data_IF_721616576741
#
_entry.id   IF_721616576741
#
_cell.length_a   1.000
_cell.length_b   1.000
_cell.length_c   1.000
_cell.angle_alpha   90.00
_cell.angle_beta   90.00
_cell.angle_gamma   90.00
#
_symmetry.space_group_name_H-M   'P 1'
#
loop_
_entity.id
_entity.type
_entity.pdbx_description
1 polymer ?
#
# COMPACT_ATOMS: atom_id res chain seq x y z
N UNK A 1 42.02 10.44 4.63
CA UNK A 1 41.76 9.91 3.16
C UNK A 1 40.62 9.44 2.74
N UNK A 2 39.70 8.79 3.52
CA UNK A 2 38.57 8.20 3.40
C UNK A 2 37.39 9.17 3.49
N UNK A 3 37.69 10.67 4.25
CA UNK A 3 36.53 11.40 4.52
C UNK A 3 36.22 11.98 2.95
N UNK A 4 38.22 12.51 2.48
CA UNK A 4 37.95 13.46 1.07
C UNK A 4 37.06 11.90 0.04
N UNK A 5 37.81 10.96 0.11
CA UNK A 5 37.07 9.83 -0.92
C UNK A 5 35.42 9.72 -0.94
N UNK A 6 34.78 10.02 0.21
CA UNK A 6 33.34 9.97 0.32
C UNK A 6 32.87 11.22 -0.05
N UNK A 7 33.54 12.73 0.34
CA UNK A 7 33.48 13.65 -0.18
C UNK A 7 32.88 14.18 -1.75
N UNK A 8 34.03 13.22 -2.54
CA UNK A 8 34.32 13.07 -4.14
C UNK A 8 33.02 12.11 -4.82
N UNK A 9 32.91 11.16 -3.99
CA UNK A 9 31.99 10.46 -4.29
C UNK A 9 30.92 10.97 -4.09
N UNK A 10 30.31 11.78 -3.11
CA UNK A 10 29.46 13.01 -3.30
C UNK A 10 29.37 13.59 -3.81
N UNK A 11 29.83 13.55 -5.54
CA UNK A 11 30.00 14.96 -6.60
C UNK A 11 28.70 15.51 -7.07
N UNK A 12 28.69 16.88 -7.42
CA UNK A 12 27.05 17.55 -7.72
C UNK A 12 26.50 16.73 -8.63
N UNK A 13 27.19 15.61 -9.23
CA UNK A 13 25.71 14.61 -9.64
C UNK A 13 24.92 14.04 -8.90
N UNK A 14 25.38 13.36 -7.75
CA UNK A 14 24.44 12.58 -6.69
C UNK A 14 23.44 13.82 -6.51
N UNK A 15 24.17 14.83 -5.74
CA UNK A 15 22.96 16.31 -5.54
C UNK A 15 22.17 16.35 -6.66
N UNK A 16 22.63 16.31 -7.69
CA UNK A 16 21.74 17.09 -8.56
C UNK A 16 20.86 16.01 -8.84
N UNK A 17 21.29 14.90 -8.88
CA UNK A 17 20.04 13.90 -9.14
C UNK A 17 19.14 13.39 -8.11
N UNK A 18 19.40 13.54 -6.65
CA UNK A 18 18.62 13.68 -5.60
C UNK A 18 17.69 14.82 -5.71
N UNK A 19 18.58 16.43 -5.69
CA UNK A 19 17.62 17.32 -6.17
C UNK A 19 16.48 17.23 -6.65
N UNK A 20 16.36 16.64 -8.45
CA UNK A 20 15.84 16.39 -8.97
C UNK A 20 14.41 15.30 -8.78
N UNK A 21 14.83 14.53 -8.27
CA UNK A 21 14.05 12.78 -8.18
C UNK A 21 13.48 13.83 -6.85
N UNK A 22 13.99 14.43 -5.49
CA UNK A 22 13.33 15.53 -4.63
C UNK A 22 12.40 16.36 -4.99
N UNK A 23 12.72 17.25 -5.92
CA UNK A 23 11.95 17.90 -7.35
C UNK A 23 10.46 17.36 -7.85
N UNK A 24 11.11 16.26 -8.66
CA UNK A 24 9.60 15.54 -8.81
C UNK A 24 8.60 14.92 -7.80
N UNK A 25 9.08 14.67 -6.49
CA UNK A 25 8.11 13.79 -5.99
C UNK A 25 7.93 14.91 -5.27
N UNK A 26 8.30 15.72 -5.01
CA UNK A 26 7.34 17.23 -4.26
C UNK A 26 5.89 17.63 -5.40
N UNK A 27 6.53 18.02 -6.13
CA UNK A 27 5.64 18.37 -7.81
C UNK A 27 4.41 17.60 -7.71
N UNK A 28 4.73 15.90 -7.48
CA UNK A 28 4.01 14.51 -7.19
C UNK A 28 2.89 14.88 -6.06
N UNK A 29 3.69 15.45 -5.26
CA UNK A 29 2.59 15.62 -3.70
C UNK A 29 1.79 16.82 -3.60
N UNK A 30 2.56 17.85 -4.50
CA UNK A 30 1.78 18.93 -4.95
C UNK A 30 0.29 19.03 -5.61
N UNK A 31 0.66 18.09 -6.78
CA UNK A 31 -0.35 17.97 -8.01
C UNK A 31 -1.89 16.96 -7.23
N UNK A 32 -1.50 15.94 -6.28
CA UNK A 32 -2.04 14.91 -5.90
C UNK A 32 -2.83 15.87 -4.65
N UNK A 33 -2.02 17.02 -4.33
CA UNK A 33 -3.08 17.61 -2.71
C UNK A 33 -4.01 18.20 -3.53
N UNK A 34 -3.54 18.49 -4.91
CA UNK A 34 -4.84 20.34 -5.62
C UNK A 34 -5.56 18.88 -6.49
N UNK A 35 -5.61 17.50 -6.23
CA UNK A 35 -6.16 16.70 -7.27
C UNK A 35 -7.47 16.40 -6.05
N UNK A 36 -6.68 15.84 -5.04
CA UNK A 36 -7.75 15.41 -3.56
C UNK A 36 -8.28 16.53 -3.25
N UNK A 37 -7.90 17.92 -3.28
CA UNK A 37 -8.99 19.26 -2.96
C UNK A 37 -10.14 19.02 -4.02
N UNK A 38 -9.57 19.00 -5.13
CA UNK A 38 -10.85 19.54 -6.60
C UNK A 38 -11.91 18.01 -6.07
N UNK A 39 -11.51 16.93 -5.93
CA UNK A 39 -12.30 16.06 -6.28
C UNK A 39 -13.03 16.21 -4.53
N UNK A 40 -12.82 16.51 -3.43
CA UNK A 40 -13.00 16.77 -2.34
C UNK A 40 -14.60 18.15 -2.61
N UNK A 41 -14.29 19.08 -3.32
CA UNK A 41 -14.84 20.33 -3.23
C UNK A 41 -16.14 19.83 -4.35
N UNK A 42 -15.73 19.25 -5.69
CA UNK A 42 -16.91 18.96 -6.68
C UNK A 42 -17.70 17.39 -6.47
N UNK A 43 -16.98 16.42 -5.91
CA UNK A 43 -17.78 15.56 -5.80
C UNK A 43 -18.31 15.31 -4.38
N UNK A 44 -19.75 14.59 -4.08
CA UNK A 44 -20.30 14.39 -2.89
C UNK A 44 -19.90 13.33 -2.01
N UNK A 45 -20.61 12.79 -0.77
CA UNK A 45 -20.24 11.58 -0.01
C UNK A 45 -20.98 10.48 -0.67
N UNK A 46 -21.96 10.65 -1.71
CA UNK A 46 -22.01 9.09 -2.42
C UNK A 46 -21.31 8.67 -3.20
N UNK A 47 -20.62 10.04 -4.19
CA UNK A 47 -19.57 9.52 -5.23
C UNK A 47 -18.53 8.96 -4.87
N UNK A 48 -18.15 9.57 -3.62
CA UNK A 48 -16.94 8.57 -2.48
C UNK A 48 -17.34 7.75 -1.75
N UNK A 49 -18.50 7.51 -1.77
CA UNK A 49 -18.70 5.85 -1.17
C UNK A 49 -18.62 4.85 -2.52
N UNK A 50 -19.27 5.12 -3.65
CA UNK A 50 -19.32 4.57 -4.98
C UNK A 50 -17.75 4.01 -5.11
N UNK A 51 -16.64 5.49 -4.67
CA UNK A 51 -15.17 5.17 -5.37
C UNK A 51 -14.53 4.49 -4.22
N UNK A 52 -15.10 4.57 -2.98
CA UNK A 52 -14.71 3.20 -2.24
C UNK A 52 -15.35 1.86 -2.12
N UNK A 53 -16.10 1.56 -2.83
CA UNK A 53 -16.65 0.31 -3.39
C UNK A 53 -15.73 -0.01 -4.47
N UNK A 54 -15.74 0.34 -5.52
CA UNK A 54 -15.02 -0.09 -6.71
C UNK A 54 -12.90 0.19 -6.40
N UNK A 55 -12.91 1.05 -5.52
CA UNK A 55 -11.40 0.65 -5.17
C UNK A 55 -11.25 -0.86 -4.29
N UNK A 56 -11.93 -0.53 -3.39
CA UNK A 56 -11.90 -1.71 -2.55
C UNK A 56 -11.93 -3.10 -2.89
N UNK A 57 -12.77 -3.14 -4.03
CA UNK A 57 -13.29 -4.33 -4.86
C UNK A 57 -11.57 -5.00 -5.57
N UNK A 58 -11.58 -3.61 -6.18
CA UNK A 58 -10.08 -3.79 -7.06
C UNK A 58 -8.82 -4.09 -6.65
N UNK A 59 -8.88 -3.36 -4.84
CA UNK A 59 -7.56 -3.96 -4.27
C UNK A 59 -7.58 -5.57 -4.01
N UNK A 60 -8.85 -6.65 -3.45
CA UNK A 60 -8.99 -7.48 -3.39
C UNK A 60 -8.76 -8.08 -3.97
N UNK A 61 -9.23 -7.50 -5.52
CA UNK A 61 -9.19 -8.77 -6.69
C UNK A 61 -7.48 -8.69 -7.29
N UNK A 62 -7.01 -7.79 -7.28
CA UNK A 62 -5.38 -7.16 -7.54
C UNK A 62 -4.35 -8.57 -6.58
N UNK A 63 -4.80 -9.08 -5.30
CA UNK A 63 -4.01 -9.69 -4.90
C UNK A 63 -3.84 -11.14 -5.31
N UNK A 64 -4.44 -11.17 -5.87
CA UNK A 64 -4.97 -12.59 -6.70
C UNK A 64 -4.35 -12.87 -8.65
N UNK A 65 -3.50 -11.32 -8.47
CA UNK A 65 -2.71 -11.51 -9.65
C UNK A 65 -1.43 -12.08 -9.59
N UNK A 66 -1.44 -12.20 -8.61
CA UNK A 66 0.24 -13.04 -8.11
C UNK A 66 1.06 -12.27 -8.35
N UNK A 67 1.20 -11.20 -8.73
CA UNK A 67 1.94 -10.15 -9.28
C UNK A 67 3.31 -9.57 -8.44
N UNK A 68 3.17 -9.74 -7.32
CA UNK A 68 4.33 -10.08 -5.97
C UNK A 68 5.16 -11.15 -6.12
N UNK A 69 4.77 -11.73 -5.82
CA UNK A 69 4.84 -13.27 -5.96
C UNK A 69 5.72 -13.61 -7.29
N UNK A 70 5.39 -13.35 -8.50
CA UNK A 70 5.67 -13.75 -9.97
C UNK A 70 7.17 -12.76 -9.89
N UNK A 71 6.97 -11.32 -9.74
CA UNK A 71 7.79 -10.60 -10.25
C UNK A 71 9.35 -11.08 -8.96
N UNK A 72 8.93 -11.23 -7.58
CA UNK A 72 9.83 -11.79 -6.56
C UNK A 72 10.53 -13.35 -7.09
N UNK A 73 9.48 -14.04 -7.78
CA UNK A 73 10.61 -15.17 -8.11
C UNK A 73 11.46 -15.16 -9.52
N UNK A 74 11.22 -14.07 -10.55
CA UNK A 74 12.11 -13.55 -11.27
C UNK A 74 13.18 -12.77 -10.81
N UNK A 75 12.84 -12.35 -9.91
CA UNK A 75 14.24 -11.40 -9.23
C UNK A 75 15.11 -12.60 -8.62
N UNK A 76 14.78 -13.27 -7.76
CA UNK A 76 15.45 -14.32 -7.79
C UNK A 76 16.20 -15.78 -8.28
N UNK A 77 15.18 -16.03 -9.60
CA UNK A 77 15.76 -16.90 -10.04
C UNK A 77 17.51 -16.81 -10.72
N UNK A 78 17.96 -17.46 -10.42
CA UNK A 78 19.15 -17.99 -11.49
C UNK A 78 19.81 -17.70 -12.50
N UNK A 79 20.13 -17.16 -13.19
CA UNK A 79 20.86 -16.52 -14.46
C UNK A 79 20.08 -17.51 -15.67
N UNK A 80 21.12 -19.07 -15.26
CA UNK A 80 20.44 -20.09 -16.19
C UNK A 80 19.35 -20.73 -16.16
N UNK A 81 17.81 -20.52 -15.94
CA UNK A 81 16.81 -20.46 -15.89
C UNK A 81 16.18 -19.63 -15.79
N UNK A 82 16.55 -17.98 -16.12
CA UNK A 82 15.92 -16.85 -16.42
C UNK A 82 14.66 -16.65 -17.19
N UNK A 83 15.24 -17.02 -18.68
CA UNK A 83 14.84 -17.01 -19.98
C UNK A 83 13.35 -18.05 -19.30
N UNK A 84 13.53 -19.02 -19.16
CA UNK A 84 12.58 -20.29 -18.86
C UNK A 84 11.26 -19.58 -17.85
N UNK A 85 11.55 -19.20 -16.45
CA UNK A 85 11.07 -18.27 -15.48
C UNK A 85 9.89 -16.85 -16.20
N UNK A 86 10.90 -16.21 -17.21
CA UNK A 86 10.06 -15.53 -17.66
C UNK A 86 9.20 -15.40 -18.75
N UNK A 87 9.54 -16.55 -19.56
CA UNK A 87 8.45 -16.54 -20.79
C UNK A 87 7.21 -17.50 -19.73
N UNK A 88 7.39 -18.45 -19.10
CA UNK A 88 6.47 -19.04 -18.51
C UNK A 88 5.86 -17.66 -17.56
N UNK A 89 6.51 -16.55 -16.32
CA UNK A 89 5.40 -16.07 -15.90
C UNK A 89 4.89 -15.29 -16.90
N UNK A 90 5.19 -14.96 -18.05
CA UNK A 90 4.52 -14.10 -18.73
C UNK A 90 3.29 -14.65 -19.26
N UNK A 91 3.06 -16.23 -20.12
CA UNK A 91 2.07 -16.70 -20.09
C UNK A 91 1.28 -16.73 -18.96
N UNK A 92 1.74 -17.14 -17.92
CA UNK A 92 0.84 -17.46 -16.53
C UNK A 92 0.22 -16.20 -16.17
N UNK A 93 0.94 -15.17 -16.32
CA UNK A 93 0.46 -13.57 -16.56
C UNK A 93 -0.82 -13.66 -16.98
N UNK A 94 -0.83 -14.23 -18.62
CA UNK A 94 -1.86 -13.63 -19.04
C UNK A 94 -3.22 -14.59 -18.65
N UNK A 95 -2.99 -16.16 -18.69
CA UNK A 95 -4.20 -16.78 -18.24
C UNK A 95 -4.75 -16.23 -17.02
N UNK A 96 -4.07 -15.86 -15.75
CA UNK A 96 -4.22 -15.06 -14.47
C UNK A 96 -5.26 -14.18 -14.62
N UNK A 97 -4.51 -12.78 -15.75
CA UNK A 97 -5.38 -11.85 -15.87
C UNK A 97 -6.64 -11.77 -16.77
N UNK A 98 -6.58 -12.34 -17.62
CA UNK A 98 -8.05 -12.83 -18.34
C UNK A 98 -8.85 -13.28 -17.21
N UNK A 99 -8.57 -14.45 -16.98
CA UNK A 99 -9.68 -14.84 -15.76
C UNK A 99 -10.21 -14.12 -14.43
N UNK A 100 -8.84 -12.88 -13.71
CA UNK A 100 -9.77 -12.11 -13.01
C UNK A 100 -10.16 -10.93 -13.91
N UNK A 101 -9.95 -10.33 -14.89
CA UNK A 101 -10.83 -9.41 -16.01
C UNK A 101 -12.46 -10.50 -15.41
N UNK A 102 -12.66 -11.80 -16.12
CA UNK A 102 -13.54 -12.36 -15.80
C UNK A 102 -14.12 -12.52 -15.08
N UNK A 103 -13.47 -12.97 -13.50
CA UNK A 103 -14.06 -13.02 -12.37
C UNK A 103 -15.19 -11.11 -11.99
N UNK A 104 -14.24 -10.52 -12.00
CA UNK A 104 -14.04 -9.25 -11.67
C UNK A 104 -15.47 -8.86 -12.14
N UNK A 105 -16.01 -9.05 -13.55
CA UNK A 105 -16.78 -8.27 -14.02
C UNK A 105 -17.99 -9.58 -13.39
N UNK A 106 -18.12 -11.02 -13.25
CA UNK A 106 -19.02 -11.23 -12.93
C UNK A 106 -19.50 -11.28 -11.60
N UNK A 107 -18.46 -10.67 -10.50
CA UNK A 107 -18.15 -10.34 -9.25
C UNK A 107 -18.99 -8.82 -8.96
N UNK A 108 -19.27 -8.16 -10.14
CA UNK A 108 -19.61 -6.75 -10.04
C UNK A 108 -21.05 -6.57 -9.90
N UNK A 109 -22.00 -7.60 -10.17
CA UNK A 109 -23.14 -7.92 -10.13
C UNK A 109 -23.16 -8.37 -8.18
N UNK A 110 -22.91 -9.90 -8.13
CA UNK A 110 -22.95 -9.84 -6.09
C UNK A 110 -22.47 -8.58 -5.37
N UNK A 111 -21.00 -8.15 -6.28
CA UNK A 111 -20.88 -6.38 -5.37
C UNK A 111 -22.27 -5.50 -5.31
N UNK A 112 -22.84 -5.50 -6.27
CA UNK A 112 -23.80 -4.25 -6.24
C UNK A 112 -24.74 -5.11 -5.55
N UNK A 113 -25.37 -6.29 -5.59
CA UNK A 113 -26.80 -6.64 -4.63
C UNK A 113 -26.51 -6.50 -3.21
N UNK A 114 -24.85 -6.79 -2.94
CA UNK A 114 -24.46 -6.77 -1.75
C UNK A 114 -24.54 -5.54 -1.23
N UNK A 115 -24.22 -4.00 -1.74
CA UNK A 115 -24.35 -3.48 -1.45
C UNK A 115 -25.26 -2.21 -1.64
N UNK A 116 -26.75 -3.06 -2.20
CA UNK A 116 -27.85 -2.80 -2.60
C UNK A 116 -27.99 -1.22 -3.88
N UNK A 117 -26.55 -1.03 -4.87
CA UNK A 117 -26.71 -0.19 -5.75
C UNK A 117 -25.82 -0.54 -7.10
N UNK A 118 -26.39 -0.49 -7.73
CA UNK A 118 -26.35 -0.73 -9.69
C UNK A 118 -25.32 -0.19 -10.07
N UNK A 119 -25.33 0.98 -9.70
CA UNK A 119 -23.76 1.67 -10.44
C UNK A 119 -22.55 1.81 -9.91
N UNK A 120 -22.43 0.64 -9.46
CA UNK A 120 -20.91 0.51 -9.26
C UNK A 120 -20.51 -0.73 -9.95
N UNK A 121 -21.44 -1.75 -11.19
CA UNK A 121 -21.08 -2.81 -11.88
C UNK A 121 -20.44 -2.14 -13.11
N UNK A 122 -20.86 -1.24 -13.58
CA UNK A 122 -19.59 -0.61 -15.01
C UNK A 122 -18.42 0.43 -14.55
N UNK A 123 -18.14 0.67 -13.34
CA UNK A 123 -16.90 1.08 -13.24
C UNK A 123 -15.92 -0.27 -12.81
N UNK A 124 -16.70 -1.10 -12.01
CA UNK A 124 -16.04 -2.10 -11.47
C UNK A 124 -15.20 -2.78 -12.76
N UNK A 125 -16.42 -3.51 -13.74
CA UNK A 125 -15.93 -3.76 -14.87
C UNK A 125 -14.50 -2.89 -15.69
N UNK A 126 -14.90 -1.54 -15.95
CA UNK A 126 -14.05 -0.73 -16.29
C UNK A 126 -12.37 -0.83 -15.67
N UNK A 127 -12.50 -0.87 -14.82
CA UNK A 127 -11.91 -1.22 -13.72
C UNK A 127 -11.11 -2.49 -14.10
N UNK A 128 -11.27 -3.52 -13.82
CA UNK A 128 -10.64 -4.96 -14.26
C UNK A 128 -9.92 -5.16 -15.79
N UNK A 129 -10.15 -3.77 -17.05
CA UNK A 129 -9.36 -3.68 -17.83
C UNK A 129 -7.91 -3.53 -17.57
N UNK A 130 -7.80 -2.86 -16.35
CA UNK A 130 -5.80 -2.67 -15.72
C UNK A 130 -5.46 -4.10 -16.15
N UNK A 131 -6.31 -5.33 -15.39
CA UNK A 131 -5.53 -6.93 -15.39
C UNK A 131 -4.89 -6.72 -16.89
N UNK A 132 -5.53 -6.71 -18.37
CA UNK A 132 -5.45 -7.34 -19.13
C UNK A 132 -4.27 -6.76 -19.83
N UNK A 133 -3.46 -5.27 -19.10
CA UNK A 133 -2.49 -4.54 -19.63
C UNK A 133 -1.44 -4.97 -18.26
N UNK A 134 -1.41 -5.64 -17.43
CA UNK A 134 -0.37 -5.83 -16.63
C UNK A 134 0.47 -6.86 -16.98
N UNK A 135 0.11 -7.96 -18.14
CA UNK A 135 1.24 -9.40 -18.42
C UNK A 135 2.03 -8.23 -19.44
N UNK A 136 1.64 -7.49 -20.22
CA UNK A 136 2.54 -6.64 -20.93
C UNK A 136 4.16 -6.14 -20.80
N UNK A 137 4.20 -5.66 -19.37
CA UNK A 137 5.05 -5.10 -18.62
C UNK A 137 5.49 -5.60 -17.55
N UNK A 138 4.95 -6.29 -16.94
CA UNK A 138 4.97 -7.22 -15.73
C UNK A 138 6.53 -8.01 -15.37
N UNK A 139 6.56 -8.76 -16.77
CA UNK A 139 8.17 -9.09 -16.64
C UNK A 139 9.40 -8.40 -16.77
N UNK A 140 9.25 -7.09 -18.14
CA UNK A 140 10.33 -6.20 -17.95
C UNK A 140 10.72 -5.57 -16.97
N UNK A 141 9.62 -5.43 -15.98
CA UNK A 141 9.33 -4.14 -14.56
C UNK A 141 10.22 -5.22 -13.60
N UNK A 142 9.69 -7.03 -13.51
CA UNK A 142 10.65 -7.37 -12.65
C UNK A 142 12.31 -7.20 -13.10
N UNK A 143 12.20 -7.37 -14.70
CA UNK A 143 14.03 -7.84 -15.05
C UNK A 143 14.66 -6.52 -14.48
N UNK A 144 13.84 -5.06 -14.90
CA UNK A 144 14.33 -3.43 -14.22
C UNK A 144 14.62 -3.33 -13.10
N UNK A 145 13.97 -4.31 -12.00
CA UNK A 145 14.62 -4.34 -10.71
C UNK A 145 15.44 -5.52 -10.65
N UNK A 146 15.53 -6.59 -10.86
CA UNK A 146 16.51 -7.31 -10.87
C UNK A 146 17.79 -6.54 -11.16
N UNK A 147 18.17 -5.84 -12.02
CA UNK A 147 19.06 -4.89 -12.45
C UNK A 147 19.22 -3.89 -11.49
N UNK A 148 18.05 -3.20 -10.56
CA UNK A 148 18.49 -2.79 -9.89
C UNK A 148 18.53 -0.95 -9.84
N UNK A 149 17.60 -0.94 -11.30
CA UNK A 149 17.19 0.26 -12.15
C UNK A 149 16.05 0.62 -11.60
N UNK A 150 16.10 0.88 -10.58
CA UNK A 150 15.10 1.06 -9.35
C UNK A 150 14.38 2.76 -10.28
N UNK A 151 15.34 4.02 -10.32
CA UNK A 151 15.14 4.68 -11.14
C UNK A 151 13.78 4.77 -11.84
N UNK A 152 13.79 3.71 -12.91
CA UNK A 152 13.19 3.45 -14.21
C UNK A 152 11.61 3.25 -13.81
N UNK A 153 11.66 2.27 -12.61
CA UNK A 153 10.49 2.22 -11.57
C UNK A 153 9.90 3.53 -11.33
N UNK A 154 10.81 4.55 -10.54
CA UNK A 154 10.28 6.04 -10.01
C UNK A 154 9.55 6.62 -10.80
N UNK A 155 10.64 6.89 -12.05
CA UNK A 155 10.34 7.32 -13.27
C UNK A 155 8.21 6.79 -13.91
N UNK A 156 8.46 5.55 -13.97
CA UNK A 156 7.07 4.68 -14.31
C UNK A 156 5.65 5.46 -13.47
N UNK A 157 6.27 5.26 -11.83
CA UNK A 157 5.24 6.05 -10.81
C UNK A 157 5.33 7.42 -10.81
N UNK A 158 5.97 8.25 -11.37
CA UNK A 158 6.07 9.89 -10.99
C UNK A 158 5.11 10.32 -12.50
N UNK A 159 5.64 9.50 -13.46
CA UNK A 159 4.76 10.27 -14.98
C UNK A 159 3.16 9.71 -14.84
N UNK A 160 3.24 8.37 -14.49
CA UNK A 160 1.52 7.71 -14.25
C UNK A 160 0.88 8.48 -13.55
N UNK A 161 1.55 8.80 -12.33
CA UNK A 161 1.06 10.11 -11.18
C UNK A 161 0.22 11.02 -11.23
N UNK A 162 1.31 12.11 -12.02
CA UNK A 162 1.10 13.39 -12.90
C UNK A 162 0.11 13.33 -13.61
N UNK A 163 -0.31 12.18 -14.89
CA UNK A 163 -0.57 12.31 -15.59
C UNK A 163 -2.51 11.54 -15.17
N UNK A 164 -2.49 11.05 -14.26
CA UNK A 164 -3.58 10.37 -13.68
C UNK A 164 -4.25 11.63 -12.73
N UNK A 165 -3.43 12.48 -12.24
CA UNK A 165 -4.12 13.56 -11.50
C UNK A 165 -4.27 14.51 -12.73
N UNK A 166 -3.43 14.80 -13.70
CA UNK A 166 -4.36 15.48 -14.33
C UNK A 166 -5.78 15.41 -15.11
N UNK A 167 -5.57 13.92 -15.60
CA UNK A 167 -7.03 13.97 -15.99
C UNK A 167 -8.17 13.37 -14.86
N UNK A 168 -7.64 13.50 -13.85
CA UNK A 168 -8.78 13.83 -12.43
C UNK A 168 -9.39 14.45 -12.17
N UNK A 169 -8.67 15.70 -12.59
CA UNK A 169 -8.96 17.15 -11.96
C UNK A 169 -9.76 17.56 -13.48
N UNK A 170 -9.11 17.28 -14.83
CA UNK A 170 -10.05 17.47 -16.30
C UNK A 170 -11.62 16.60 -15.68
N UNK A 171 -11.51 15.72 -15.41
CA UNK A 171 -12.80 14.52 -15.88
C UNK A 171 -13.78 14.93 -14.80
N UNK A 172 -13.37 15.33 -13.37
CA UNK A 172 -13.63 16.19 -12.30
C UNK A 172 -14.14 17.51 -12.35
N UNK A 173 -13.62 18.04 -12.94
CA UNK A 173 -14.36 19.63 -13.74
C UNK A 173 -15.61 19.66 -14.29
N UNK A 174 -15.51 18.29 -15.38
CA UNK A 174 -16.38 17.90 -16.24
C UNK A 174 -17.73 17.34 -15.57
N UNK A 175 -18.03 17.29 -13.97
CA UNK A 175 -18.74 17.02 -13.64
C UNK A 175 -18.98 15.07 -13.76
N UNK A 176 -17.89 14.19 -14.16
CA UNK A 176 -18.51 13.13 -13.80
C UNK A 176 -18.18 12.19 -13.03
N UNK A 177 -18.48 12.38 -11.73
CA UNK A 177 -18.53 11.96 -10.52
C UNK A 177 -17.58 10.28 -10.37
N UNK A 178 -17.81 9.44 -10.06
CA UNK A 178 -16.88 8.11 -9.85
C UNK A 178 -16.10 8.24 -10.79
N UNK A 179 -16.14 8.59 -12.60
CA UNK A 179 -15.66 7.98 -13.24
C UNK A 179 -14.16 8.97 -13.26
N UNK A 180 -14.07 10.54 -12.75
CA UNK A 180 -13.17 11.04 -12.49
C UNK A 180 -11.95 10.56 -11.83
N UNK A 181 -12.45 9.01 -11.34
CA UNK A 181 -11.37 8.57 -10.34
C UNK A 181 -11.01 7.21 -10.75
N UNK A 182 -12.34 6.71 -12.19
CA UNK A 182 -11.85 5.29 -12.13
C UNK A 182 -11.20 5.18 -13.65
N UNK A 183 -11.59 6.22 -14.52
CA UNK A 183 -10.89 6.49 -15.72
C UNK A 183 -9.27 7.08 -15.88
N UNK A 184 -9.07 7.79 -15.11
CA UNK A 184 -7.51 8.36 -14.90
C UNK A 184 -6.94 6.53 -14.59
N UNK A 185 -6.85 5.68 -13.93
CA UNK A 185 -5.90 4.75 -13.63
C UNK A 185 -5.79 3.99 -14.67
N UNK A 186 -7.13 3.56 -15.26
CA UNK A 186 -7.12 2.63 -17.08
C UNK A 186 -6.43 3.25 -17.39
N UNK A 187 -6.35 4.61 -18.34
CA UNK A 187 -6.00 5.56 -19.19
C UNK A 187 -4.57 5.91 -18.87
N UNK A 188 -4.24 5.94 -17.89
CA UNK A 188 -2.55 6.42 -17.75
C UNK A 188 -1.79 4.87 -17.48
N UNK A 189 -2.30 3.35 -17.19
CA UNK A 189 -2.03 2.00 -16.80
C UNK A 189 -0.40 1.75 -18.20
N UNK A 190 -1.06 2.63 -19.50
CA UNK A 190 -0.55 2.30 -20.71
C UNK A 190 1.46 2.82 -20.38
N UNK A 191 1.03 4.19 -19.55
CA UNK A 191 2.34 4.55 -19.09
C UNK A 191 3.42 3.46 -18.78
N UNK A 192 2.43 2.49 -17.96
CA UNK A 192 4.40 1.54 -17.88
C UNK A 192 4.36 0.33 -18.39
N UNK A 193 3.72 0.63 -19.73
CA UNK A 193 3.91 -0.35 -21.06
C UNK A 193 4.97 0.25 -21.88
N UNK A 194 4.73 1.78 -22.12
CA UNK A 194 5.73 2.32 -22.45
C UNK A 194 7.03 2.40 -22.41
N UNK A 195 6.87 2.68 -21.14
CA UNK A 195 8.20 3.09 -20.03
C UNK A 195 9.40 1.77 -20.16
N UNK A 196 8.67 1.02 -19.87
CA UNK A 196 9.42 -0.34 -19.11
C UNK A 196 9.99 -1.24 -20.99
N UNK A 197 8.78 -0.77 -21.79
CA UNK A 197 9.12 -1.58 -23.08
C UNK A 197 10.33 -0.52 -23.85
N UNK A 198 10.68 0.36 -23.74
CA UNK A 198 11.60 1.23 -24.10
C UNK A 198 13.05 1.25 -23.07
N UNK A 199 12.82 1.12 -21.84
CA UNK A 199 14.39 0.30 -21.01
C UNK A 199 14.59 -0.97 -20.66
N UNK A 200 13.81 -1.90 -21.05
CA UNK A 200 14.30 -3.44 -21.38
C UNK A 200 13.75 -3.99 -22.96
N UNK A 201 14.97 -4.73 -22.97
CA UNK A 201 15.26 -5.80 -24.41
C UNK A 201 14.33 -6.49 -24.05
N UNK A 202 14.04 -7.53 -23.22
CA UNK A 202 13.33 -8.49 -22.75
C UNK A 202 11.89 -8.52 -24.29
N UNK A 203 11.61 -9.71 -24.79
CA UNK A 203 10.68 -9.78 -25.27
C UNK A 203 9.78 -11.11 -25.41
N UNK A 204 8.64 -11.37 -25.03
CA UNK A 204 8.27 -12.71 -24.90
C UNK A 204 8.67 -13.62 -26.38
N UNK A 205 9.00 -14.53 -26.45
CA UNK A 205 8.91 -15.60 -27.30
C UNK A 205 7.26 -15.87 -27.73
N UNK A 206 7.06 -16.15 -29.48
CA UNK A 206 5.59 -16.43 -29.37
C UNK A 206 5.21 -17.61 -29.32
N UNK A 207 6.08 -18.58 -28.71
CA UNK A 207 5.43 -20.06 -28.17
C UNK A 207 5.15 -19.88 -26.79
N UNK A 208 3.96 -20.65 -26.86
CA UNK A 208 2.98 -20.97 -25.27
C UNK A 208 3.72 -21.82 -24.65
N UNK A 209 4.41 -21.61 -23.44
CA UNK A 209 5.25 -22.40 -22.61
C UNK A 209 4.83 -22.02 -21.08
N UNK A 210 4.38 -23.01 -20.53
CA UNK A 210 4.37 -22.96 -18.75
C UNK A 210 5.53 -23.85 -18.13
N UNK A 211 6.45 -24.20 -18.63
CA UNK A 211 7.58 -24.59 -17.70
C UNK A 211 7.90 -24.05 -16.35
N UNK A 212 7.68 -25.02 -15.61
CA UNK A 212 8.34 -24.22 -13.93
C UNK A 212 7.34 -23.96 -13.54
N UNK A 213 6.11 -23.30 -14.11
CA UNK A 213 4.65 -22.93 -13.91
C UNK A 213 4.60 -23.00 -12.28
N UNK A 214 4.83 -24.74 -11.60
CA UNK A 214 4.31 -24.93 -10.34
C UNK A 214 4.99 -24.22 -9.34
N UNK A 215 6.70 -24.52 -9.34
CA UNK A 215 7.31 -24.06 -8.75
C UNK A 215 7.12 -21.93 -8.57
N UNK A 216 6.35 -21.65 -9.64
CA UNK A 216 6.35 -20.25 -9.71
C UNK A 216 4.99 -19.80 -8.55
N UNK A 217 4.26 -20.95 -9.04
CA UNK A 217 2.65 -20.25 -8.04
C UNK A 217 2.84 -21.45 -6.76
N UNK A 218 3.89 -22.01 -6.19
CA UNK A 218 4.44 -22.55 -4.95
C UNK A 218 4.84 -21.41 -4.42
N UNK A 219 5.71 -20.68 -4.99
CA UNK A 219 6.42 -19.43 -4.10
C UNK A 219 5.53 -18.16 -3.86
N UNK A 220 4.37 -18.05 -5.15
CA UNK A 220 3.87 -16.91 -5.52
C UNK A 220 2.28 -17.18 -4.39
N UNK A 221 1.97 -18.31 -3.89
CA UNK A 221 0.70 -18.48 -3.18
C UNK A 221 1.49 -18.28 -1.42
N UNK A 222 2.74 -18.47 -1.02
CA UNK A 222 2.52 -18.01 0.26
C UNK A 222 2.79 -16.71 0.58
N UNK A 223 3.30 -15.83 -0.65
CA UNK A 223 2.81 -14.13 -0.66
C UNK A 223 1.72 -13.63 -0.69
N UNK A 224 0.47 -14.59 -1.70
CA UNK A 224 -0.96 -14.17 -1.42
C UNK A 224 -1.21 -14.32 -0.32
N UNK A 225 -0.86 -15.03 0.34
CA UNK A 225 -1.73 -15.28 2.11
C UNK A 225 -1.61 -13.79 2.72
N UNK A 226 -0.37 -13.40 2.90
CA UNK A 226 0.33 -12.68 3.89
C UNK A 226 -0.88 -11.12 2.85
N UNK A 227 -0.69 -11.12 2.29
CA UNK A 227 -0.82 -9.67 1.00
C UNK A 227 -2.57 -10.04 1.17
N UNK A 228 -3.58 -10.99 0.76
CA UNK A 228 -4.74 -10.63 1.64
C UNK A 228 -4.96 -10.48 2.80
N UNK A 229 -4.12 -11.34 3.92
CA UNK A 229 -5.07 -10.65 5.30
C UNK A 229 -4.54 -9.16 5.44
N UNK A 230 -3.49 -8.44 5.12
CA UNK A 230 -2.72 -6.82 4.91
C UNK A 230 -4.37 -6.33 4.62
N UNK A 231 -4.93 -6.41 3.25
CA UNK A 231 -5.79 -6.09 2.56
C UNK A 231 -7.26 -6.86 3.11
N UNK A 232 -7.53 -7.75 3.75
CA UNK A 232 -8.47 -7.69 4.31
C UNK A 232 -8.63 -6.76 5.70
N UNK A 233 -7.58 -6.66 6.37
CA UNK A 233 -7.53 -5.90 7.40
C UNK A 233 -7.25 -4.50 6.94
N UNK A 234 -6.97 -4.05 6.14
CA UNK A 234 -6.94 -2.67 5.68
C UNK A 234 -8.11 -2.05 5.00
N UNK A 235 -9.31 -2.86 4.18
CA UNK A 235 -10.69 -2.17 3.79
C UNK A 235 -11.61 -3.32 4.65
N UNK A 236 -11.47 -3.72 5.69
CA UNK A 236 -12.68 -4.46 6.75
C UNK A 236 -13.58 -3.88 6.99
N UNK A 237 -13.30 -2.22 7.59
CA UNK A 237 -13.78 -1.22 8.24
C UNK A 237 -14.75 -1.11 7.00
N UNK A 238 -14.36 -0.58 5.39
CA UNK A 238 -15.34 -0.02 4.66
C UNK A 238 -15.99 -1.07 4.21
N UNK A 239 -16.23 -2.44 3.93
CA UNK A 239 -16.75 -3.12 3.27
C UNK A 239 -18.01 -3.55 4.56
N UNK A 240 -17.59 -3.20 6.22
CA UNK A 240 -18.69 -3.15 7.10
C UNK A 240 -19.62 -1.77 6.99
N UNK A 241 -19.03 -0.92 6.83
CA UNK A 241 -19.50 0.71 6.71
C UNK A 241 -20.42 1.12 5.58
N UNK A 242 -19.86 0.05 4.29
CA UNK A 242 -20.71 0.01 3.41
C UNK A 242 -21.97 -0.91 3.41
N UNK A 243 -21.88 -1.85 3.69
CA UNK A 243 -22.77 -3.07 4.01
C UNK A 243 -24.15 -2.14 4.84
N UNK A 244 -23.94 -2.11 5.87
CA UNK A 244 -24.64 -1.82 7.42
C UNK A 244 -25.27 -0.44 7.65
N UNK A 245 -24.30 0.58 6.70
CA UNK A 245 -24.83 1.94 7.20
C UNK A 245 -24.63 3.16 6.26
N UNK A 246 -24.67 2.20 4.67
CA UNK A 246 -25.21 2.95 2.86
C UNK A 246 -24.09 3.46 2.89
N UNK A 247 -23.93 3.86 1.38
CA UNK A 247 -22.84 4.11 0.39
C UNK A 247 -22.57 5.69 1.20
N UNK A 248 -23.49 6.42 1.30
CA UNK A 248 -23.12 7.87 1.54
C UNK A 248 -22.72 8.23 3.19
N UNK A 249 -22.52 6.90 4.19
CA UNK A 249 -21.67 6.77 5.27
C UNK A 249 -20.51 6.31 5.00
N UNK A 250 -19.70 5.08 3.89
CA UNK A 250 -19.11 4.85 3.37
C UNK A 250 -18.12 6.14 2.78
N UNK A 251 -18.80 7.03 2.15
CA UNK A 251 -18.20 8.02 1.34
C UNK A 251 -17.27 8.89 2.27
N UNK A 252 -18.47 9.38 3.76
CA UNK A 252 -18.16 10.12 4.57
C UNK A 252 -16.80 9.34 5.22
N UNK A 253 -16.86 8.43 5.38
CA UNK A 253 -15.78 7.43 5.94
C UNK A 253 -14.73 7.22 5.32
N UNK A 254 -15.01 7.44 4.07
CA UNK A 254 -13.42 6.97 2.99
C UNK A 254 -12.77 8.36 2.66
N UNK A 255 -13.39 9.67 3.05
CA UNK A 255 -12.96 10.75 2.61
C UNK A 255 -11.97 11.00 3.66
N UNK A 256 -13.06 11.18 4.81
CA UNK A 256 -12.34 10.99 6.48
C UNK A 256 -10.67 10.41 6.22
N UNK A 257 -11.11 8.82 5.97
CA UNK A 257 -9.48 7.98 5.89
C UNK A 257 -8.28 8.72 4.60
N UNK A 258 -9.08 9.08 3.73
CA UNK A 258 -7.72 9.88 2.64
C UNK A 258 -7.29 11.08 3.11
N UNK A 259 -8.22 11.90 3.42
CA UNK A 259 -8.15 13.12 4.01
C UNK A 259 -7.34 13.51 5.08
N UNK A 260 -7.53 12.56 6.05
CA UNK A 260 -6.63 11.97 7.37
C UNK A 260 -5.85 11.46 7.58
N UNK A 261 -5.25 9.56 7.20
CA UNK A 261 -4.05 9.26 7.21
C UNK A 261 -3.39 9.35 5.78
N UNK A 262 -3.80 9.90 4.45
CA UNK A 262 -3.58 9.98 3.39
C UNK A 262 -1.86 10.41 3.69
N UNK A 263 -1.65 11.63 4.40
CA UNK A 263 -0.21 12.51 4.52
C UNK A 263 0.52 11.94 5.40
N UNK A 264 -0.23 11.20 6.59
CA UNK A 264 0.92 10.79 7.87
C UNK A 264 1.05 9.24 7.54
N UNK A 265 0.56 8.37 6.43
CA UNK A 265 0.75 7.16 6.65
C UNK A 265 2.08 7.28 5.11
N UNK A 266 2.01 8.54 4.28
CA UNK A 266 3.32 8.14 3.82
C UNK A 266 4.87 8.48 4.55
N UNK A 267 4.70 9.27 5.75
CA UNK A 267 6.03 10.07 6.44
C UNK A 267 6.21 8.60 7.31
N UNK A 268 4.88 8.06 7.84
CA UNK A 268 4.99 6.42 8.68
C UNK A 268 5.64 5.27 7.64
N UNK A 269 5.43 5.12 6.26
CA UNK A 269 6.16 3.95 5.70
C UNK A 269 7.23 4.57 5.63
N UNK A 270 7.58 5.54 4.98
CA UNK A 270 9.16 6.09 4.63
C UNK A 270 10.23 6.15 5.77
N UNK A 271 9.64 6.07 7.13
CA UNK A 271 10.57 6.03 8.29
C UNK A 271 10.68 4.40 8.46
N UNK A 272 9.38 3.89 8.32
CA UNK A 272 9.41 2.66 8.74
C UNK A 272 10.26 1.40 7.72
N UNK A 273 10.02 1.44 6.40
CA UNK A 273 10.76 0.80 5.41
C UNK A 273 12.02 0.83 5.77
N UNK A 274 12.53 1.84 5.83
CA UNK A 274 13.93 2.08 6.06
C UNK A 274 14.78 0.83 7.19
N UNK A 275 13.74 1.07 8.41
CA UNK A 275 14.32 -0.20 9.53
C UNK A 275 15.14 -1.45 9.43
N UNK A 276 14.17 -2.14 8.40
CA UNK A 276 14.31 -3.37 8.47
C UNK A 276 16.11 -3.70 8.27
N UNK A 277 16.26 -3.23 7.20
CA UNK A 277 17.57 -3.50 6.50
C UNK A 277 18.93 -3.19 7.17
N UNK A 278 18.60 -2.10 8.44
CA UNK A 278 19.82 -1.29 9.05
C UNK A 278 19.51 -2.09 10.26
N UNK A 279 18.64 -2.95 10.76
CA UNK A 279 18.37 -4.03 12.00
C UNK A 279 18.81 -5.34 11.54
N UNK A 280 19.07 -5.71 10.30
CA UNK A 280 19.38 -7.06 9.78
C UNK A 280 21.13 -6.53 9.74
N UNK A 281 21.72 -5.57 9.08
CA UNK A 281 23.26 -4.35 8.70
C UNK A 281 23.98 -4.96 10.47
N UNK A 282 23.09 -4.78 11.37
CA UNK A 282 23.53 -4.29 12.94
C UNK A 282 23.36 -6.00 13.59
N UNK A 283 22.95 -6.85 13.27
CA UNK A 283 22.38 -7.75 13.83
C UNK A 283 23.45 -8.54 14.95
N UNK A 284 24.08 -9.08 14.46
CA UNK A 284 25.98 -9.34 14.84
C UNK A 284 25.67 -8.65 16.19
N UNK A 285 25.99 -7.62 16.41
CA UNK A 285 26.32 -6.65 17.64
C UNK A 285 24.96 -6.47 18.26
N UNK A 286 24.82 -6.88 19.38
CA UNK A 286 23.53 -6.98 20.33
C UNK A 286 23.13 -5.78 20.95
N UNK A 287 24.12 -4.83 21.26
CA UNK A 287 24.23 -3.57 21.89
C UNK A 287 23.75 -2.63 20.62
N UNK A 288 24.44 -2.44 19.81
CA UNK A 288 24.06 -1.87 18.86
C UNK A 288 22.73 -1.60 18.23
N UNK A 289 22.38 -3.06 17.65
CA UNK A 289 20.95 -3.84 17.46
C UNK A 289 20.05 -2.87 18.29
N UNK A 290 20.36 -3.06 19.86
CA UNK A 290 19.29 -2.77 21.10
C UNK A 290 19.09 -1.28 20.72
N UNK A 291 20.18 -0.81 20.46
CA UNK A 291 20.30 0.74 20.64
C UNK A 291 19.95 1.17 19.52
N UNK A 292 19.95 0.62 18.28
CA UNK A 292 19.32 1.45 16.80
C UNK A 292 18.02 1.26 16.94
N UNK A 293 17.32 0.22 17.69
CA UNK A 293 15.76 -0.02 18.06
C UNK A 293 15.44 1.05 18.32
N UNK A 294 15.92 0.92 19.66
CA UNK A 294 14.71 2.08 20.38
C UNK A 294 15.45 3.25 20.01
N UNK A 295 16.37 3.84 19.44
CA UNK A 295 16.37 5.34 18.82
C UNK A 295 15.72 5.20 17.51
N UNK A 296 15.50 4.70 16.73
CA UNK A 296 14.14 4.56 15.63
C UNK A 296 13.07 4.57 15.71
N UNK A 297 12.31 3.62 17.36
CA UNK A 297 11.23 4.49 17.97
C UNK A 297 11.05 5.73 18.66
N UNK A 298 12.15 6.05 19.22
CA UNK A 298 12.25 7.57 19.91
C UNK A 298 12.07 8.47 18.43
N UNK A 299 12.58 8.19 17.23
CA UNK A 299 12.96 9.13 16.18
C UNK A 299 11.40 9.18 15.61
N UNK A 300 10.67 7.92 15.49
CA UNK A 300 9.23 7.68 14.94
C UNK A 300 8.68 8.40 16.03
N UNK A 301 8.42 8.16 17.19
CA UNK A 301 7.47 8.98 18.27
C UNK A 301 7.71 10.30 18.10
N UNK A 302 8.76 11.28 18.07
CA UNK A 302 9.20 12.57 17.78
C UNK A 302 8.69 13.30 16.08
N UNK A 303 8.44 11.93 15.50
CA UNK A 303 8.14 12.44 13.92
C UNK A 303 6.76 12.54 13.92
N UNK A 304 5.92 10.94 14.33
CA UNK A 304 4.39 10.83 14.02
C UNK A 304 3.87 11.65 15.00
N UNK A 305 3.93 11.45 16.22
CA UNK A 305 3.15 12.35 16.83
C UNK A 305 2.67 13.52 17.10
N UNK A 306 3.65 14.15 17.21
CA UNK A 306 3.91 16.13 16.74
C UNK A 306 2.35 16.04 15.35
N UNK A 307 2.94 15.34 14.36
CA UNK A 307 2.17 15.47 12.93
C UNK A 307 1.15 15.10 13.27
N UNK A 308 0.85 14.05 13.95
CA UNK A 308 -0.81 13.22 14.14
C UNK A 308 -1.66 14.30 14.91
N UNK A 309 -0.75 14.71 15.83
CA UNK A 309 -1.26 15.63 16.96
C UNK A 309 -1.80 16.85 16.06
N UNK A 310 -1.10 17.53 15.56
CA UNK A 310 -1.22 18.75 14.58
C UNK A 310 -1.99 18.42 13.85
N UNK A 311 -2.08 17.54 12.57
CA UNK A 311 -3.08 17.30 11.84
C UNK A 311 -4.60 16.94 12.64
N UNK A 312 -4.86 16.30 13.32
CA UNK A 312 -5.97 16.03 14.15
C UNK A 312 -6.82 17.82 14.61
N UNK A 313 -5.77 18.36 15.75
CA UNK A 313 -5.89 19.47 16.12
C UNK A 313 -6.80 20.42 15.25
N UNK A 314 -6.00 20.74 14.22
CA UNK A 314 -6.10 21.51 13.02
C UNK A 314 -7.65 21.12 12.35
N UNK A 315 -7.54 19.96 11.82
CA UNK A 315 -8.74 19.51 11.50
C UNK A 315 -10.23 20.21 11.30
N UNK A 316 -10.39 20.66 12.30
CA UNK A 316 -11.96 21.74 12.20
C UNK A 316 -11.66 23.00 11.53
N UNK A 317 -10.21 23.34 11.70
CA UNK A 317 -9.96 24.69 10.76
C UNK A 317 -9.49 24.58 9.29
N UNK A 318 -8.71 23.14 8.83
CA UNK A 318 -8.63 22.92 7.87
C UNK A 318 -9.77 22.12 6.50
N UNK A 319 -10.25 21.45 7.19
CA UNK A 319 -11.56 20.71 6.47
C UNK A 319 -12.34 21.12 5.56
N UNK A 320 -13.07 23.11 6.59
CA UNK A 320 -14.19 23.27 5.65
C UNK A 320 -13.43 24.51 4.65
N UNK A 321 -12.51 24.89 5.28
CA UNK A 321 -11.17 26.00 4.06
C UNK A 321 -10.72 24.84 2.47
N UNK A 322 -9.91 24.11 3.17
CA UNK A 322 -9.43 23.55 2.05
C UNK A 322 -10.31 22.34 1.38
N UNK A 323 -11.44 21.68 2.02
CA UNK A 323 -12.32 20.54 1.40
C UNK A 323 -13.82 21.16 0.66
N UNK A 324 -14.44 21.98 1.74
CA UNK A 324 -15.10 22.80 2.14
C UNK A 324 -16.32 22.25 3.04
N UNK A 325 -17.37 23.28 3.33
CA UNK A 325 -18.37 23.14 4.18
C UNK A 325 -18.97 21.88 4.38
N UNK A 326 -19.23 20.84 3.19
CA UNK A 326 -20.15 20.02 3.16
C UNK A 326 -19.16 18.92 4.12
N UNK A 327 -18.47 18.30 4.61
CA UNK A 327 -17.25 17.84 5.06
C UNK A 327 -16.97 17.98 6.52
N UNK A 328 -18.21 18.93 7.47
CA UNK A 328 -17.74 19.51 8.07
C UNK A 328 -18.12 18.25 9.33
N UNK A 329 -18.97 17.63 9.17
CA UNK A 329 -19.31 15.91 9.01
C UNK A 329 -18.71 14.80 9.48
N UNK A 330 -18.27 14.91 8.62
CA UNK A 330 -16.54 14.07 8.68
C UNK A 330 -15.30 14.45 9.69
N UNK A 331 -15.18 15.13 10.37
CA UNK A 331 -14.12 15.87 11.00
C UNK A 331 -14.21 15.38 12.02
N UNK A 332 -14.88 14.85 13.62
CA UNK A 332 -15.19 13.93 14.17
C UNK A 332 -14.29 12.10 13.73
N UNK A 333 -14.86 11.51 12.76
CA UNK A 333 -14.67 10.68 12.17
C UNK A 333 -13.07 10.76 11.72
N UNK A 334 -12.84 11.92 11.26
CA UNK A 334 -11.08 11.98 10.65
C UNK A 334 -10.77 11.94 11.52
N UNK A 335 -10.64 12.83 12.70
CA UNK A 335 -9.71 12.87 13.69
C UNK A 335 -9.37 11.86 14.82
N UNK A 336 -10.56 10.61 14.63
CA UNK A 336 -9.84 9.60 15.59
C UNK A 336 -9.75 8.25 14.54
N UNK A 337 -9.53 8.75 13.17
CA UNK A 337 -8.67 7.97 12.26
C UNK A 337 -7.40 8.14 12.69
N UNK A 338 -7.24 9.72 12.23
CA UNK A 338 -5.65 10.34 12.15
C UNK A 338 -5.46 9.97 13.91
N UNK A 339 -5.86 10.34 14.97
CA UNK A 339 -5.14 9.55 15.99
C UNK A 339 -4.74 8.18 15.96
N UNK A 340 -5.58 7.20 15.32
CA UNK A 340 -5.11 5.65 14.98
C UNK A 340 -3.96 5.45 14.08
N UNK A 341 -3.38 6.67 13.76
CA UNK A 341 -2.26 6.45 12.84
C UNK A 341 -0.73 6.03 14.15
N UNK A 342 -1.05 7.10 14.93
CA UNK A 342 0.14 7.52 15.76
C UNK A 342 0.54 6.00 16.20
N UNK A 343 -0.05 5.04 16.66
CA UNK A 343 0.18 3.83 17.49
C UNK A 343 0.72 2.78 16.25
N UNK A 344 0.53 3.04 15.08
CA UNK A 344 0.88 2.06 13.92
C UNK A 344 1.87 1.68 13.81
N UNK A 345 3.29 2.76 13.35
CA UNK A 345 4.48 2.35 13.32
C UNK A 345 5.45 1.61 14.27
N UNK A 346 4.96 1.53 15.31
CA UNK A 346 5.07 0.85 16.55
C UNK A 346 5.56 -0.58 16.51
N UNK A 347 3.98 -0.72 15.99
CA UNK A 347 3.49 -1.90 15.38
C UNK A 347 4.29 -2.46 14.06
N UNK A 348 4.06 -2.33 13.52
CA UNK A 348 5.38 -2.04 12.04
C UNK A 348 6.94 -2.61 12.27
N UNK A 349 7.35 -1.55 13.57
CA UNK A 349 8.84 -1.46 13.88
C UNK A 349 8.85 -2.44 14.70
N UNK A 350 7.88 -2.93 15.42
CA UNK A 350 8.26 -4.28 16.68
C UNK A 350 8.07 -5.96 15.48
N UNK A 351 7.25 -5.30 14.30
CA UNK A 351 6.97 -6.67 13.34
C UNK A 351 8.42 -6.70 12.69
N UNK A 352 8.71 -5.89 12.12
CA UNK A 352 10.33 -5.34 11.26
C UNK A 352 11.21 -6.26 12.71
N UNK A 353 11.30 -6.04 13.98
CA UNK A 353 12.17 -6.43 14.86
C UNK A 353 12.36 -7.75 15.09
N UNK A 354 10.70 -8.57 15.16
CA UNK A 354 11.02 -9.86 15.16
C UNK A 354 11.05 -10.65 13.70
N UNK A 355 10.86 -10.04 12.56
CA UNK A 355 11.29 -10.23 11.47
C UNK A 355 12.98 -10.28 11.14
N UNK A 356 13.86 -9.82 11.73
CA UNK A 356 15.26 -9.40 11.89
C UNK A 356 16.08 -10.61 12.90
N UNK A 357 14.90 -11.27 13.82
CA UNK A 357 15.68 -12.38 14.34
C UNK A 357 15.20 -13.74 14.05
N UNK A 358 14.86 -13.81 13.07
CA UNK A 358 13.91 -14.97 12.52
C UNK A 358 12.53 -15.63 13.63
N UNK A 359 12.04 -14.84 14.00
CA UNK A 359 10.85 -15.03 14.36
C UNK A 359 9.53 -14.47 13.26
N UNK A 360 9.18 -14.59 12.20
CA UNK A 360 8.48 -14.31 11.59
C UNK A 360 7.32 -14.75 11.89
N UNK A 361 7.30 -16.22 12.25
CA UNK A 361 5.94 -16.76 12.50
C UNK A 361 5.31 -16.15 13.66
N UNK A 362 5.69 -15.61 14.50
CA UNK A 362 5.28 -15.10 15.37
C UNK A 362 4.59 -13.77 15.30
N UNK A 363 5.57 -13.00 14.58
CA UNK A 363 4.59 -11.47 13.58
C UNK A 363 3.21 -12.26 12.96
N UNK A 364 3.67 -13.62 12.26
CA UNK A 364 2.26 -14.15 11.66
C UNK A 364 0.99 -14.43 12.55
N UNK A 365 1.12 -14.96 13.66
CA UNK A 365 0.14 -15.51 14.53
C UNK A 365 -0.37 -14.13 15.29
N UNK A 366 0.82 -13.16 15.59
CA UNK A 366 0.04 -11.41 15.94
C UNK A 366 -0.77 -11.09 15.17
N UNK A 367 -0.35 -10.73 13.76
CA UNK A 367 -1.20 -10.31 12.67
C UNK A 367 -2.48 -10.76 12.47
N UNK A 368 -2.72 -12.45 12.88
CA UNK A 368 -4.26 -13.22 12.65
C UNK A 368 -4.94 -12.94 13.61
N UNK A 369 -4.26 -12.76 15.41
CA UNK A 369 -5.18 -12.23 16.30
C UNK A 369 -6.06 -11.50 16.75
N UNK A 370 -4.65 -10.35 16.12
CA UNK A 370 -5.27 -8.75 16.06
C UNK A 370 -6.09 -8.73 14.87
N UNK A 371 -5.62 -9.27 13.48
CA UNK A 371 -6.82 -8.96 12.49
C UNK A 371 -8.52 -9.96 12.78
N UNK A 372 -8.53 -10.62 13.68
CA UNK A 372 -9.93 -11.37 14.43
C UNK A 372 -10.29 -10.54 14.88
N UNK A 373 -9.54 -10.49 16.27
CA UNK A 373 -9.91 -9.14 17.56
C UNK A 373 -10.69 -8.00 16.49
N UNK A 374 -9.97 -7.59 15.92
CA UNK A 374 -10.14 -5.90 14.90
C UNK A 374 -11.45 -6.47 14.32
N UNK A 375 -11.61 -7.33 13.39
CA UNK A 375 -12.90 -7.52 12.69
C UNK A 375 -14.21 -7.90 13.55
N UNK A 376 -13.77 -8.28 14.90
CA UNK A 376 -15.19 -8.84 15.84
C UNK A 376 -15.26 -7.82 16.61
N UNK A 377 -14.71 -6.81 16.64
CA UNK A 377 -14.71 -5.20 17.50
C UNK A 377 -15.79 -4.52 16.64
N UNK A 378 -14.96 -4.40 15.40
CA UNK A 378 -15.98 -3.78 14.44
C UNK A 378 -17.12 -3.93 13.56
N UNK A 379 -17.67 -5.30 13.81
CA UNK A 379 -19.03 -6.04 13.69
C UNK A 379 -19.96 -5.41 14.83
N UNK A 380 -18.85 -5.54 16.11
CA UNK A 380 -20.38 -5.17 17.33
C UNK A 380 -20.29 -3.48 16.91
N UNK A 381 -18.89 -2.81 16.63
CA UNK A 381 -19.59 -1.36 16.73
C UNK A 381 -20.40 -0.31 15.44
N UNK A 382 -20.24 -1.42 14.66
CA UNK A 382 -20.92 -0.64 12.88
C UNK A 382 -22.44 -0.42 13.09
N UNK A 383 -22.90 -1.34 14.54
CA UNK A 383 -24.50 -1.40 15.26
C UNK A 383 -25.17 0.06 15.58
N UNK A 384 -24.05 0.61 15.85
CA UNK A 384 -23.53 2.00 16.34
C UNK A 384 -23.62 3.98 15.72
N UNK A 385 -23.00 3.03 14.78
CA UNK A 385 -22.74 3.91 13.29
C UNK A 385 -21.44 4.26 13.22
N UNK A 386 -21.37 5.34 12.34
CA UNK A 386 -19.60 5.54 12.16
C UNK A 386 -18.51 6.38 12.52
N UNK A 387 -19.39 6.73 13.69
CA UNK A 387 -18.75 7.83 14.42
C UNK A 387 -17.55 6.24 15.50
N UNK A 388 -18.63 5.32 16.03
CA UNK A 388 -17.83 4.08 16.83
C UNK A 388 -17.26 3.18 15.66
N UNK A 389 -17.32 3.04 15.18
CA UNK A 389 -16.49 2.22 13.87
C UNK A 389 -15.14 3.08 13.63
N UNK A 390 -15.09 4.43 14.05
CA UNK A 390 -13.92 5.25 13.65
C UNK A 390 -13.28 5.27 14.97
N UNK A 391 -14.10 5.29 16.04
CA UNK A 391 -14.23 5.14 17.46
C UNK A 391 -13.26 3.85 18.18
N UNK A 392 -13.02 2.63 17.52
CA UNK A 392 -12.78 1.10 17.40
C UNK A 392 -11.57 1.02 16.89
N UNK A 393 -11.72 1.72 15.55
CA UNK A 393 -10.05 1.31 14.96
C UNK A 393 -9.80 2.49 16.04
N UNK A 394 -9.65 3.38 16.71
CA UNK A 394 -8.76 4.17 17.13
C UNK A 394 -8.20 3.58 18.32
N UNK A 395 -9.16 2.33 19.26
CA UNK A 395 -9.30 2.25 20.62
C UNK A 395 -7.99 0.52 20.41
N UNK A 396 -8.26 -0.02 19.53
CA UNK A 396 -7.79 -1.22 18.90
C UNK A 396 -6.60 -1.01 18.65
N UNK A 397 -6.32 0.11 18.02
CA UNK A 397 -5.14 -0.01 17.63
C UNK A 397 -3.71 0.74 18.86
N UNK A 398 -4.61 1.70 19.27
CA UNK A 398 -4.19 2.27 20.82
C UNK A 398 -3.92 0.99 22.03
N UNK A 399 -4.64 0.05 21.64
CA UNK A 399 -4.77 -0.46 23.15
C UNK A 399 -3.72 -1.88 22.58
N UNK A 400 -3.62 -2.30 21.31
CA UNK A 400 -3.27 -3.45 21.19
C UNK A 400 -1.88 -3.51 20.57
N UNK A 401 -1.58 -2.46 19.85
CA UNK A 401 -0.38 -2.03 19.28
C UNK A 401 0.72 -1.57 20.21
N UNK A 402 0.92 -0.73 21.49
CA UNK A 402 1.77 -0.73 22.57
C UNK A 402 1.86 -1.96 23.18
N UNK A 403 0.70 -2.71 23.33
CA UNK A 403 1.10 -3.89 24.03
C UNK A 403 1.85 -5.38 23.21
N UNK A 404 1.28 -5.28 21.79
CA UNK A 404 2.51 -6.02 20.96
C UNK A 404 4.32 -5.25 20.77
N UNK A 405 3.96 -4.23 20.98
CA UNK A 405 5.44 -3.55 20.73
C UNK A 405 6.16 -3.83 22.10
N UNK A 406 5.91 -3.77 23.31
CA UNK A 406 6.26 -4.04 24.53
C UNK A 406 6.90 -5.20 24.50
N UNK A 407 5.82 -6.58 24.38
CA UNK A 407 5.71 -7.73 24.20
C UNK A 407 7.06 -7.98 22.89
N UNK A 408 6.78 -8.04 21.79
CA UNK A 408 7.51 -7.93 20.86
C UNK A 408 8.97 -7.54 21.61
N UNK A 409 9.38 -6.39 21.69
CA UNK A 409 10.62 -5.87 22.47
C UNK A 409 11.97 -6.97 23.40
N UNK A 410 10.52 -7.47 24.21
CA UNK A 410 11.14 -8.07 25.30
C UNK A 410 11.60 -9.02 24.74
N UNK A 411 10.60 -9.85 23.51
CA UNK A 411 10.97 -11.22 23.37
C UNK A 411 11.96 -11.78 22.50
N UNK A 412 12.04 -10.56 21.52
CA UNK A 412 13.21 -10.40 20.76
C UNK A 412 14.56 -10.00 21.56
N UNK A 413 14.74 -9.06 22.08
CA UNK A 413 15.64 -8.36 23.07
C UNK A 413 16.14 -9.49 24.48
N UNK A 414 15.54 -10.51 25.20
CA UNK A 414 15.87 -11.25 26.09
C UNK A 414 16.25 -12.21 25.57
N UNK A 415 16.51 -12.73 24.48
CA UNK A 415 16.91 -14.09 23.98
C UNK A 415 18.41 -13.65 23.57
N UNK A 416 19.16 -14.22 24.56
CA UNK A 416 20.84 -14.17 23.92
C UNK A 416 21.30 -14.56 22.63
N UNK A 417 22.28 -13.39 22.39
CA UNK A 417 22.98 -13.72 20.79
C UNK A 417 22.73 -14.99 20.04
N UNK A 418 22.31 -15.52 18.92
CA UNK A 418 22.09 -16.38 18.28
C UNK A 418 23.52 -17.31 17.79
N UNK A 419 24.83 -16.71 18.36
CA UNK A 419 26.00 -17.49 18.28
C UNK A 419 26.42 -19.00 19.27
N UNK A 420 25.35 -18.89 20.06
CA UNK A 420 24.91 -20.36 20.84
C UNK A 420 23.91 -21.07 20.21
N UNK A 421 23.48 -20.70 19.38
CA UNK A 421 22.13 -21.83 19.16
C UNK A 421 23.00 -22.57 17.37
N UNK A 422 23.86 -21.97 16.63
CA UNK A 422 24.49 -22.08 15.97
C UNK A 422 25.87 -22.97 16.27
N UNK A 423 26.96 -23.03 17.41
CA UNK A 423 27.25 -24.17 17.70
C UNK A 423 26.82 -25.42 18.16
N UNK A 424 25.44 -25.91 18.32
CA UNK A 424 25.21 -26.86 19.03
C UNK A 424 24.46 -27.93 17.46
N UNK A 425 24.62 -27.02 16.61
CA UNK A 425 24.49 -27.65 15.13
C UNK A 425 25.74 -27.78 14.01
#
# INVERSE_FOLDING_TARGET
MLINKLKQKFSGQFIRNVGWLGGAELANRIFRLGTTVTLARLLNAYDYGLVAIVMTTYEFTTVFTLRAGIGSKIIQTEEKNLDIICETSYWLNWILSIALFLIQCILAFPVAWFYGNNQVILPICVMALVYLMLPIFSVQSALIQRENRLKITAICNAVQSLLSNIVTIILALLGMGIWAIVLPIVLTTPVWIVINYMNHSWRPKMSFSLNQWQEIIKFAKNILGVELLNKLRANFDYLLVGRFLGVDALGVYYFAFNAGLGISMNVINALTWSLYPHLCAVRENFKLFKQLYFSSLKTICLIVVPLVLLQSTLAPFYVPIIFGHKWVTAIPILILICLSAAPRPFGDAASMLLNSVDKSHINLYWNLIFTVFFAISLLLAVKWGIFWVAATVLITHVIAIPIFTVWASNYALQNKPIKEVMSNY
#
